data_IF_741871111919
#
_entry.id   IF_741871111919
#
_cell.length_a   1.000
_cell.length_b   1.000
_cell.length_c   1.000
_cell.angle_alpha   90.00
_cell.angle_beta   90.00
_cell.angle_gamma   90.00
#
_symmetry.space_group_name_H-M   'P 1'
#
loop_
_entity.id
_entity.type
_entity.pdbx_description
1 polymer ?
#
# COMPACT_ATOMS: atom_id res chain seq x y z
N UNK A 1 13.36 -15.89 16.35
CA UNK A 1 12.19 -15.54 15.80
C UNK A 1 11.61 -14.64 14.83
N UNK A 2 11.60 -13.63 14.87
CA UNK A 2 11.57 -12.23 13.97
C UNK A 2 12.28 -12.44 12.84
N UNK A 3 13.87 -12.51 12.86
CA UNK A 3 14.49 -13.14 11.68
C UNK A 3 13.99 -14.17 10.87
N UNK A 4 13.89 -15.55 11.62
CA UNK A 4 13.25 -16.16 10.78
C UNK A 4 11.99 -16.11 10.24
N UNK A 5 10.95 -15.25 10.81
CA UNK A 5 9.47 -14.73 10.04
C UNK A 5 10.13 -13.80 9.23
N UNK A 6 10.71 -13.27 8.87
CA UNK A 6 11.56 -12.24 7.93
C UNK A 6 11.84 -13.24 6.88
N UNK A 7 12.49 -13.75 7.25
CA UNK A 7 13.20 -14.32 6.01
C UNK A 7 12.62 -15.38 5.53
N UNK A 8 11.65 -15.74 6.13
CA UNK A 8 10.32 -17.06 5.47
C UNK A 8 9.51 -16.19 4.53
N UNK A 9 8.43 -14.83 5.07
CA UNK A 9 8.16 -14.05 4.94
C UNK A 9 8.19 -13.05 3.62
N UNK A 10 9.57 -12.28 3.59
CA UNK A 10 9.92 -11.56 2.73
C UNK A 10 9.60 -11.71 0.95
N UNK A 11 9.96 -13.34 0.54
CA UNK A 11 9.73 -13.75 -0.37
C UNK A 11 8.53 -13.48 -1.08
N UNK A 12 7.50 -13.45 -0.18
CA UNK A 12 5.89 -13.39 -0.59
C UNK A 12 5.43 -11.59 -0.70
N UNK A 13 6.48 -10.99 0.11
CA UNK A 13 5.88 -9.50 -0.41
C UNK A 13 6.52 -8.75 -1.10
N UNK A 14 5.52 -7.86 -1.80
CA UNK A 14 5.98 -7.47 -3.33
C UNK A 14 5.96 -5.41 -3.57
N UNK A 15 6.93 -5.34 -4.13
CA UNK A 15 6.69 -4.00 -4.65
C UNK A 15 5.40 -3.51 -5.45
N UNK A 16 4.73 -2.46 -5.40
CA UNK A 16 3.66 -2.38 -6.35
C UNK A 16 4.08 -0.97 -6.95
N UNK A 17 4.56 -0.99 -8.17
CA UNK A 17 3.78 0.65 -9.09
C UNK A 17 2.73 0.57 -10.04
N UNK A 18 2.37 1.98 -9.65
CA UNK A 18 1.03 1.97 -10.51
C UNK A 18 1.30 3.43 -11.39
N UNK A 19 0.80 3.03 -12.77
CA UNK A 19 0.97 4.61 -13.81
C UNK A 19 -0.08 4.77 -14.48
N UNK A 20 -0.29 5.67 -14.60
CA UNK A 20 -2.02 6.54 -15.68
C UNK A 20 -1.23 6.85 -16.79
N UNK A 21 -1.37 6.23 -17.60
CA UNK A 21 -1.47 6.66 -19.06
C UNK A 21 -1.27 8.40 -19.18
N UNK A 22 -0.51 8.85 -19.93
CA UNK A 22 -0.51 10.30 -19.96
C UNK A 22 -1.49 10.23 -21.20
N UNK A 23 -2.84 10.80 -21.30
CA UNK A 23 -3.73 10.88 -22.21
C UNK A 23 -2.92 12.82 -22.67
N UNK A 24 -2.78 13.10 -23.95
CA UNK A 24 -2.50 14.39 -24.09
C UNK A 24 -3.83 15.00 -24.21
N UNK A 25 -4.48 15.89 -23.27
CA UNK A 25 -5.62 16.30 -23.71
C UNK A 25 -5.64 17.25 -25.17
N UNK A 26 -6.64 16.41 -25.56
CA UNK A 26 -7.21 16.99 -26.90
C UNK A 26 -8.04 18.27 -26.10
N UNK A 27 -8.00 19.71 -26.77
CA UNK A 27 -8.15 20.86 -26.97
C UNK A 27 -7.98 21.75 -25.87
N UNK A 28 -7.80 23.00 -26.50
CA UNK A 28 -7.60 24.39 -26.31
C UNK A 28 -6.84 24.35 -24.43
N UNK A 29 -5.40 24.98 -25.49
CA UNK A 29 -4.30 25.59 -24.49
C UNK A 29 -5.27 27.23 -23.78
N UNK A 30 -5.72 27.25 -22.56
CA UNK A 30 -5.72 28.61 -22.40
C UNK A 30 -4.55 28.96 -22.20
N UNK A 31 -4.58 30.46 -23.08
CA UNK A 31 -3.27 31.46 -22.89
C UNK A 31 -2.99 31.15 -21.45
N UNK A 32 -1.73 30.83 -21.05
CA UNK A 32 -1.52 31.26 -19.53
C UNK A 32 -1.25 32.90 -19.50
N UNK A 33 -1.99 34.08 -19.12
CA UNK A 33 -1.33 34.68 -18.33
C UNK A 33 -0.90 34.62 -17.78
N UNK A 34 0.99 35.22 -17.67
CA UNK A 34 2.15 35.20 -17.08
C UNK A 34 1.41 36.21 -15.71
N UNK A 35 1.74 35.59 -14.73
CA UNK A 35 1.14 36.23 -12.93
C UNK A 35 2.53 37.17 -13.31
N UNK A 36 2.12 38.58 -13.38
CA UNK A 36 2.95 39.82 -12.62
C UNK A 36 4.31 39.01 -11.70
N UNK A 37 4.91 39.28 -11.67
CA UNK A 37 6.08 39.41 -10.32
C UNK A 37 6.42 40.56 -10.54
N UNK A 38 5.33 41.42 -9.22
CA UNK A 38 5.95 41.95 -8.22
C UNK A 38 7.22 41.91 -7.57
N UNK A 39 8.31 43.21 -8.10
CA UNK A 39 9.64 42.81 -7.33
C UNK A 39 8.98 43.16 -5.56
N UNK A 40 9.38 42.47 -4.77
CA UNK A 40 9.57 42.41 -3.46
C UNK A 40 10.38 43.20 -3.06
N UNK A 41 10.69 44.45 -2.38
CA UNK A 41 11.55 45.24 -2.23
C UNK A 41 12.79 44.80 -1.09
N UNK A 42 12.69 43.34 -0.50
CA UNK A 42 13.56 43.05 0.43
C UNK A 42 13.65 41.72 0.03
N UNK A 43 14.93 40.95 -0.77
CA UNK A 43 15.09 39.87 -1.09
C UNK A 43 16.65 40.44 -1.67
N UNK A 44 17.70 40.10 -0.87
CA UNK A 44 18.73 39.85 -0.93
C UNK A 44 18.90 38.86 -0.97
N UNK A 45 19.98 38.30 -1.82
CA UNK A 45 20.36 36.62 -2.25
C UNK A 45 21.73 36.61 -1.21
N UNK A 46 21.62 35.86 0.17
CA UNK A 46 22.77 35.08 0.91
C UNK A 46 23.33 34.73 -0.10
N UNK A 47 24.81 34.38 0.28
CA UNK A 47 25.89 33.67 -0.58
C UNK A 47 25.73 32.10 -0.04
N UNK A 48 25.14 31.77 0.43
CA UNK A 48 24.77 30.17 0.88
C UNK A 48 23.21 29.77 0.60
N UNK A 49 22.71 29.38 -0.45
CA UNK A 49 21.80 28.81 -0.70
C UNK A 49 21.53 28.16 -2.32
N UNK A 50 21.79 26.91 -2.07
CA UNK A 50 22.64 26.15 -3.35
C UNK A 50 20.72 24.95 -2.99
N UNK A 51 19.84 25.39 -4.20
CA UNK A 51 18.40 24.75 -3.96
C UNK A 51 18.90 23.78 -3.89
N UNK A 52 18.76 22.10 -2.60
CA UNK A 52 18.88 21.16 -2.42
C UNK A 52 17.82 20.86 -3.17
N UNK A 53 17.78 19.65 -3.64
CA UNK A 53 17.06 18.82 -5.15
C UNK A 53 16.23 18.29 -3.83
N UNK A 54 14.59 18.99 -3.87
CA UNK A 54 13.82 18.53 -3.18
C UNK A 54 13.92 16.66 -3.70
N UNK A 55 13.06 15.83 -2.96
CA UNK A 55 12.89 14.49 -3.20
C UNK A 55 11.81 14.91 -3.97
N UNK A 56 11.89 14.40 -5.88
CA UNK A 56 11.02 14.10 -6.62
C UNK A 56 9.68 13.63 -5.76
N UNK A 57 8.64 14.46 -5.81
CA UNK A 57 7.18 13.49 -5.55
C UNK A 57 7.11 13.43 -6.84
N UNK A 58 6.40 12.06 -6.78
CA UNK A 58 5.72 10.99 -7.33
C UNK A 58 4.89 11.64 -8.61
N UNK A 59 4.85 12.19 -9.44
CA UNK A 59 4.32 12.92 -10.50
C UNK A 59 2.76 12.47 -10.66
N UNK A 60 1.78 13.57 -10.66
CA UNK A 60 0.01 13.22 -10.37
C UNK A 60 -0.30 12.16 -11.44
N UNK A 61 -0.60 10.95 -10.94
CA UNK A 61 -0.73 9.72 -11.51
C UNK A 61 -0.03 8.21 -11.35
N UNK A 62 1.31 8.42 -10.16
CA UNK A 62 1.83 7.02 -10.09
C UNK A 62 1.70 6.88 -9.01
N UNK A 63 1.21 6.17 -8.64
CA UNK A 63 1.31 5.21 -6.85
C UNK A 63 2.38 4.36 -7.09
N UNK A 64 2.96 4.31 -5.78
CA UNK A 64 3.77 3.39 -4.89
C UNK A 64 3.55 2.98 -3.85
N UNK A 65 3.65 1.65 -3.42
CA UNK A 65 3.19 0.87 -2.59
C UNK A 65 3.59 -0.92 -2.27
N UNK A 66 3.69 -1.42 -1.35
CA UNK A 66 3.35 -2.57 -1.14
C UNK A 66 2.60 -3.62 -1.19
N UNK A 67 2.74 -5.01 -1.73
CA UNK A 67 1.55 -5.50 -1.89
C UNK A 67 1.91 -7.16 -1.31
N UNK A 68 1.37 -8.31 -1.08
CA UNK A 68 1.74 -9.13 -0.70
C UNK A 68 1.17 -10.54 -1.47
N UNK A 69 1.57 -11.79 -2.16
CA UNK A 69 1.41 -12.71 -2.45
C UNK A 69 0.00 -13.51 -1.85
N UNK A 70 -1.05 -14.17 -1.82
CA UNK A 70 -1.82 -14.88 -1.21
C UNK A 70 -1.72 -16.27 -1.59
N UNK A 71 -1.66 -16.48 -2.78
CA UNK A 71 -1.79 -17.92 -2.95
C UNK A 71 -0.52 -18.26 -4.28
N UNK A 72 -0.25 -19.39 -4.63
CA UNK A 72 1.14 -19.87 -5.44
C UNK A 72 0.45 -19.45 -7.07
N UNK A 73 -0.46 -19.03 -7.43
CA UNK A 73 -1.34 -18.94 -9.01
C UNK A 73 -0.64 -17.24 -9.06
N UNK A 74 -0.44 -16.62 -8.08
CA UNK A 74 0.08 -15.15 -8.19
C UNK A 74 -1.08 -13.90 -7.87
N UNK A 75 -2.18 -14.07 -6.80
CA UNK A 75 -2.75 -13.21 -6.24
C UNK A 75 -1.90 -12.38 -5.32
N UNK A 76 -2.46 -10.92 -5.31
CA UNK A 76 -1.66 -9.86 -4.46
C UNK A 76 -3.08 -9.37 -4.07
N UNK A 77 -3.19 -9.21 -2.18
CA UNK A 77 -3.49 -8.15 -1.67
C UNK A 77 -2.82 -6.60 -1.77
N UNK A 78 -3.28 -5.97 -1.41
CA UNK A 78 -2.67 -4.47 -1.66
C UNK A 78 -3.83 -3.38 -0.93
N UNK A 79 -3.05 -2.28 -0.86
CA UNK A 79 -4.37 -1.16 -0.43
C UNK A 79 -4.85 -0.43 -1.96
N UNK A 80 -6.25 -0.16 -2.04
CA UNK A 80 -6.93 0.56 -2.96
C UNK A 80 -6.24 1.53 -3.69
N UNK A 81 -5.85 2.46 -2.25
CA UNK A 81 -5.09 4.01 -2.78
C UNK A 81 -3.76 3.67 -3.94
N UNK A 82 -3.15 2.57 -3.51
CA UNK A 82 -2.02 2.01 -4.40
C UNK A 82 -2.13 1.87 -5.56
N UNK A 83 -3.60 1.49 -6.36
CA UNK A 83 -3.70 1.20 -7.69
C UNK A 83 -5.06 2.05 -8.53
N UNK A 84 -5.52 2.69 -7.21
CA UNK A 84 -6.27 3.68 -8.10
C UNK A 84 -6.45 4.18 -9.16
N UNK A 85 -7.21 3.93 -9.90
CA UNK A 85 -7.45 4.84 -11.64
C UNK A 85 -6.02 4.26 -12.34
N UNK A 86 -5.10 3.08 -11.81
CA UNK A 86 -3.66 3.20 -12.78
C UNK A 86 -4.55 2.35 -13.70
N UNK A 87 -3.90 2.83 -14.68
CA UNK A 87 -3.81 2.00 -16.81
C UNK A 87 -2.31 0.80 -16.73
N UNK A 88 -1.67 0.92 -15.63
CA UNK A 88 -0.63 -0.12 -15.61
C UNK A 88 -0.04 -0.67 -14.19
N UNK A 89 -0.23 -1.36 -13.75
CA UNK A 89 0.35 -1.83 -12.63
C UNK A 89 1.24 -2.76 -12.73
N UNK A 90 2.89 -3.42 -12.06
CA UNK A 90 3.88 -3.65 -12.18
C UNK A 90 4.04 -4.23 -10.92
N UNK A 91 4.57 -5.01 -10.61
CA UNK A 91 4.78 -5.74 -9.61
C UNK A 91 6.17 -6.35 -9.62
N UNK A 92 7.08 -5.91 -7.98
CA UNK A 92 8.62 -6.53 -8.29
C UNK A 92 8.68 -7.53 -7.47
N UNK A 93 8.81 -8.47 -7.79
CA UNK A 93 9.36 -9.58 -6.67
C UNK A 93 10.58 -9.36 -5.94
N UNK A 94 11.01 -10.27 -4.31
CA UNK A 94 12.33 -10.04 -4.12
C UNK A 94 13.56 -10.38 -4.78
N UNK A 95 13.28 -11.18 -5.86
CA UNK A 95 14.42 -11.50 -6.73
C UNK A 95 14.80 -10.64 -7.87
N UNK A 96 13.77 -9.56 -7.62
CA UNK A 96 13.95 -8.15 -9.02
C UNK A 96 13.21 -8.67 -10.08
N UNK A 97 12.67 -9.66 -10.09
CA UNK A 97 11.94 -10.36 -11.19
C UNK A 97 10.87 -9.29 -11.36
N UNK A 98 10.18 -8.87 -12.85
CA UNK A 98 9.14 -7.64 -12.86
C UNK A 98 8.08 -8.50 -13.33
N UNK A 99 6.86 -8.21 -13.23
CA UNK A 99 5.53 -8.70 -13.81
C UNK A 99 4.65 -7.87 -14.25
N UNK A 100 3.86 -7.76 -14.94
CA UNK A 100 2.36 -7.01 -15.19
C UNK A 100 1.63 -7.61 -14.33
N UNK A 101 0.95 -6.61 -13.92
CA UNK A 101 -0.48 -7.48 -13.17
C UNK A 101 -1.73 -6.54 -13.21
N UNK A 102 -2.48 -7.66 -13.34
CA UNK A 102 -4.18 -6.63 -13.42
C UNK A 102 -4.77 -6.64 -12.25
N UNK A 103 -5.85 -5.43 -11.58
CA UNK A 103 -6.80 -5.15 -11.16
C UNK A 103 -8.00 -6.05 -11.37
N UNK A 104 -7.71 -7.16 -10.64
CA UNK A 104 -9.12 -8.00 -10.52
C UNK A 104 -10.20 -7.50 -9.73
N UNK A 105 -10.08 -6.94 -8.98
CA UNK A 105 -11.02 -5.88 -7.93
C UNK A 105 -10.57 -5.06 -6.76
N UNK A 106 -11.40 -4.17 -6.39
CA UNK A 106 -10.77 -3.18 -5.60
C UNK A 106 -12.37 -2.46 -4.67
N UNK A 107 -12.25 -2.16 -3.51
CA UNK A 107 -13.27 -1.92 -2.76
C UNK A 107 -12.81 -0.33 -2.16
N UNK A 108 -12.74 0.96 -2.54
CA UNK A 108 -12.25 1.90 -1.79
C UNK A 108 -12.95 2.39 -1.05
N UNK A 109 -14.03 1.27 -0.27
CA UNK A 109 -14.59 2.05 1.19
C UNK A 109 -13.97 1.30 2.16
N UNK A 110 -13.23 -0.21 1.94
CA UNK A 110 -12.20 -0.98 3.04
C UNK A 110 -11.05 -0.25 2.65
N UNK A 111 -10.31 0.18 1.79
CA UNK A 111 -9.03 0.75 0.94
C UNK A 111 -8.30 -0.66 0.70
N UNK A 112 -9.21 -1.45 0.34
CA UNK A 112 -8.89 -2.60 -0.63
C UNK A 112 -8.27 -3.27 -1.84
N UNK A 113 -7.21 -3.58 -2.61
CA UNK A 113 -7.33 -4.14 -3.99
C UNK A 113 -7.01 -5.56 -4.05
N UNK A 114 -7.54 -6.19 -5.02
CA UNK A 114 -6.89 -7.20 -5.55
C UNK A 114 -6.18 -7.25 -6.74
N UNK A 115 -4.81 -7.78 -6.87
CA UNK A 115 -4.10 -7.85 -8.11
C UNK A 115 -4.25 -9.52 -8.52
N UNK A 116 -3.42 -9.79 -9.58
CA UNK A 116 -3.23 -10.87 -10.45
C UNK A 116 -1.70 -10.71 -11.36
N UNK A 117 -0.55 -11.32 -11.10
CA UNK A 117 0.14 -11.61 -12.09
C UNK A 117 -0.14 -12.06 -13.36
N UNK A 118 0.17 -11.20 -14.10
CA UNK A 118 0.18 -11.81 -15.87
C UNK A 118 1.62 -12.65 -16.16
N UNK A 119 1.05 -13.62 -16.30
CA UNK A 119 2.47 -14.60 -16.56
C UNK A 119 2.26 -14.75 -18.31
N UNK A 120 3.61 -14.57 -18.69
CA UNK A 120 4.57 -14.49 -19.78
C UNK A 120 4.08 -16.31 -19.92
N UNK A 121 3.98 -16.73 -21.47
CA UNK A 121 3.49 -18.04 -22.22
C UNK A 121 4.78 -18.93 -21.48
N UNK A 122 4.67 -19.92 -21.17
CA UNK A 122 5.63 -20.79 -20.23
C UNK A 122 6.03 -20.02 -19.05
N UNK A 123 5.55 -19.69 -18.34
CA UNK A 123 6.15 -18.99 -17.19
C UNK A 123 5.13 -20.42 -16.03
N UNK A 124 5.90 -21.05 -15.39
CA UNK A 124 5.33 -21.85 -14.78
C UNK A 124 5.85 -21.93 -13.08
N UNK A 125 6.23 -20.15 -12.98
CA UNK A 125 6.66 -20.24 -11.32
C UNK A 125 5.80 -20.37 -10.58
N UNK A 126 6.46 -21.19 -9.44
CA UNK A 126 5.02 -21.37 -8.13
C UNK A 126 5.73 -20.32 -7.27
N UNK A 127 4.49 -19.06 -6.92
CA UNK A 127 4.75 -17.86 -6.52
C UNK A 127 5.00 -18.47 -4.77
N UNK A 128 5.85 -17.80 -4.19
CA UNK A 128 5.66 -17.82 -2.12
C UNK A 128 4.46 -16.99 -1.91
N UNK A 129 4.11 -17.22 -0.77
CA UNK A 129 2.50 -16.86 -0.82
C UNK A 129 2.60 -16.83 0.67
N UNK A 130 1.79 -16.05 1.24
CA UNK A 130 1.28 -15.71 3.26
C UNK A 130 0.26 -16.29 3.19
N UNK A 131 0.10 -17.10 4.38
CA UNK A 131 -1.11 -17.72 4.98
C UNK A 131 -2.22 -16.69 5.45
N UNK A 132 -3.42 -16.17 5.22
CA UNK A 132 -4.04 -15.30 6.12
C UNK A 132 -4.31 -15.41 7.51
N UNK A 133 -4.31 -14.91 8.40
CA UNK A 133 -4.70 -15.48 10.11
C UNK A 133 -6.37 -14.90 10.02
N UNK A 134 -6.62 -14.83 11.54
CA UNK A 134 -7.81 -14.75 11.75
C UNK A 134 -7.66 -13.24 12.87
N UNK A 135 -7.63 -12.16 12.45
CA UNK A 135 -7.57 -10.77 12.87
C UNK A 135 -8.66 -10.80 14.37
N UNK A 136 -9.88 -11.06 14.03
CA UNK A 136 -11.09 -11.42 14.77
C UNK A 136 -10.47 -11.69 16.40
N UNK A 137 -9.11 -12.76 16.51
CA UNK A 137 -8.65 -13.81 17.62
C UNK A 137 -7.19 -12.63 18.26
N UNK A 138 -6.72 -11.84 17.61
CA UNK A 138 -5.87 -10.94 17.68
C UNK A 138 -6.24 -10.16 18.67
N UNK A 139 -5.37 -10.01 20.17
CA UNK A 139 -5.35 -9.26 21.34
C UNK A 139 -4.55 -8.30 21.41
N UNK A 140 -5.07 -7.02 22.32
CA UNK A 140 -4.17 -6.07 22.53
C UNK A 140 -3.18 -6.33 23.17
N UNK A 141 -1.67 -6.23 22.56
CA UNK A 141 -0.41 -6.84 23.94
C UNK A 141 0.63 -7.61 22.78
N UNK A 142 -0.06 -8.23 21.89
CA UNK A 142 0.24 -9.47 20.68
C UNK A 142 1.56 -8.52 20.06
N UNK A 143 2.74 -9.05 20.15
CA UNK A 143 3.68 -8.60 19.43
C UNK A 143 3.42 -8.75 17.56
N UNK A 144 3.71 -8.16 16.95
CA UNK A 144 3.04 -7.73 15.55
C UNK A 144 4.83 -7.60 14.40
N UNK A 145 4.73 -8.29 13.68
CA UNK A 145 6.03 -7.98 12.49
C UNK A 145 5.04 -6.81 11.09
N UNK A 146 5.45 -6.13 10.68
CA UNK A 146 5.19 -4.82 9.87
C UNK A 146 6.52 -5.20 8.50
N UNK A 147 5.99 -5.84 7.57
CA UNK A 147 6.80 -5.93 6.11
C UNK A 147 6.60 -4.64 5.18
N UNK A 148 7.14 -4.04 4.80
CA UNK A 148 7.54 -3.38 3.35
C UNK A 148 8.31 -3.66 2.56
N UNK A 149 7.69 -3.26 1.18
CA UNK A 149 9.00 -2.82 0.51
C UNK A 149 9.15 -1.19 -0.83
N UNK A 150 9.46 -0.56 0.78
CA UNK A 150 9.84 0.71 0.13
C UNK A 150 10.74 0.30 -1.45
N UNK A 151 10.32 1.15 -2.03
CA UNK A 151 11.09 1.62 -3.07
C UNK A 151 11.08 0.33 -4.09
N UNK A 152 11.10 -0.50 -3.93
CA UNK A 152 11.47 -2.39 -4.31
C UNK A 152 13.21 -2.74 -4.47
N UNK A 153 13.40 -1.67 -3.13
CA UNK A 153 15.31 -2.17 -3.16
C UNK A 153 15.69 -3.55 -2.21
N UNK A 154 14.63 -2.62 -1.00
CA UNK A 154 15.00 -4.06 0.12
C UNK A 154 13.63 -3.84 0.71
N UNK A 155 13.37 -4.86 1.70
CA UNK A 155 12.20 -5.45 2.50
C UNK A 155 12.70 -4.17 3.35
N UNK A 156 11.83 -3.96 4.10
CA UNK A 156 12.15 -2.92 5.82
C UNK A 156 11.15 -4.05 6.80
N UNK A 157 11.50 -4.01 7.19
CA UNK A 157 10.91 -4.84 8.29
C UNK A 157 10.91 -4.13 9.70
N UNK A 158 9.25 -4.18 10.31
CA UNK A 158 9.53 -3.17 11.72
C UNK A 158 8.40 -4.09 12.74
N UNK A 159 8.56 -4.18 14.03
CA UNK A 159 8.24 -4.86 14.92
C UNK A 159 7.23 -3.93 15.99
N UNK A 160 6.45 -4.06 16.41
CA UNK A 160 5.35 -3.53 17.69
C UNK A 160 5.05 -4.31 18.18
N UNK A 161 3.64 -3.79 18.74
CA UNK A 161 2.74 -5.01 19.39
C UNK A 161 1.18 -3.81 18.69
N UNK A 162 0.13 -5.02 19.41
CA UNK A 162 -1.34 -4.49 19.05
C UNK A 162 -1.88 -3.28 19.84
N UNK A 163 -1.73 -2.31 19.58
CA UNK A 163 -1.72 -1.32 20.83
C UNK A 163 -3.38 -1.07 21.22
N UNK A 164 -4.00 -1.45 19.65
CA UNK A 164 -6.10 -1.45 20.15
C UNK A 164 -6.65 -1.95 18.67
N UNK A 165 -7.43 -2.08 19.01
CA UNK A 165 -8.32 -3.20 18.21
C UNK A 165 -9.73 -2.08 17.69
N UNK A 166 -10.58 -2.06 16.58
CA UNK A 166 -11.65 -1.45 15.81
C UNK A 166 -11.51 -0.01 16.42
N UNK A 167 -10.75 0.68 15.71
CA UNK A 167 -10.33 1.98 16.00
C UNK A 167 -11.09 2.79 15.12
N UNK A 168 -11.95 3.76 15.04
CA UNK A 168 -12.46 4.31 13.99
C UNK A 168 -11.67 5.27 14.22
N UNK A 169 -11.43 5.89 13.07
CA UNK A 169 -10.25 7.00 12.69
C UNK A 169 -11.20 8.30 11.78
N UNK A 170 -12.58 8.26 11.33
CA UNK A 170 -12.60 8.64 10.44
C UNK A 170 -12.59 8.75 9.18
N UNK A 171 -11.60 7.59 8.46
CA UNK A 171 -11.35 7.64 7.23
C UNK A 171 -12.28 7.08 6.25
N UNK A 172 -13.56 5.99 7.13
CA UNK A 172 -14.20 5.70 6.16
C UNK A 172 -15.14 4.85 6.79
N UNK A 173 -16.46 4.77 5.98
CA UNK A 173 -18.02 3.83 6.80
C UNK A 173 -17.51 2.43 7.54
N UNK A 174 -16.46 1.76 7.43
CA UNK A 174 -16.13 0.40 7.45
C UNK A 174 -14.75 0.54 8.35
N UNK A 175 -14.28 1.63 9.07
CA UNK A 175 -13.16 2.25 9.89
C UNK A 175 -13.17 0.83 10.97
N UNK A 176 -12.69 -0.19 10.98
CA UNK A 176 -12.50 -0.88 12.24
C UNK A 176 -11.41 -1.64 12.45
N UNK A 177 -10.18 -0.19 12.58
CA UNK A 177 -8.61 -0.61 12.14
C UNK A 177 -7.82 -1.32 13.41
N UNK A 178 -7.03 -1.64 13.28
CA UNK A 178 -6.01 -2.72 14.55
C UNK A 178 -5.07 -1.53 14.28
N UNK A 179 -4.92 -0.99 15.56
CA UNK A 179 -3.76 -0.01 16.07
C UNK A 179 -2.37 -0.59 16.45
N UNK A 180 -1.35 -0.04 15.65
CA UNK A 180 0.27 -0.58 16.22
C UNK A 180 1.11 0.45 16.11
N UNK A 181 2.17 0.10 17.55
CA UNK A 181 3.10 1.22 17.51
C UNK A 181 4.85 0.32 16.66
N UNK A 182 4.21 -0.78 15.71
CA UNK A 182 5.03 -1.36 14.83
C UNK A 182 5.01 0.39 13.72
N UNK A 183 6.38 0.47 13.33
CA UNK A 183 6.53 1.82 12.50
C UNK A 183 6.16 1.52 10.91
N UNK A 184 4.92 1.87 10.80
CA UNK A 184 4.27 2.26 9.36
C UNK A 184 4.58 3.50 8.69
N UNK A 185 5.54 3.84 7.60
CA UNK A 185 5.58 4.67 7.12
C UNK A 185 5.42 5.02 5.41
N UNK A 186 5.50 5.70 4.98
CA UNK A 186 4.83 5.62 3.08
C UNK A 186 6.02 5.04 2.82
N UNK A 187 5.72 4.22 1.74
CA UNK A 187 6.38 2.66 0.93
C UNK A 187 5.62 1.46 1.78
N UNK A 188 5.20 1.28 3.07
CA UNK A 188 4.56 0.19 3.55
C UNK A 188 3.19 -0.06 3.46
N UNK A 189 3.01 0.79 2.73
CA UNK A 189 0.98 0.62 2.54
C UNK A 189 0.95 -0.43 1.83
N UNK A 190 -0.16 -1.04 2.01
CA UNK A 190 -0.41 -2.44 1.22
C UNK A 190 0.38 -3.68 1.55
N UNK A 191 1.44 -3.63 2.23
CA UNK A 191 2.19 -4.58 2.72
C UNK A 191 1.35 -5.46 4.08
N UNK A 192 1.93 -6.51 4.26
CA UNK A 192 1.43 -7.53 5.71
C UNK A 192 1.48 -7.10 7.14
N UNK A 193 0.99 -7.01 8.00
CA UNK A 193 0.91 -7.06 9.57
C UNK A 193 1.03 -8.45 9.83
N UNK A 194 1.83 -8.75 10.40
CA UNK A 194 2.40 -10.39 10.52
C UNK A 194 1.83 -10.56 11.82
N UNK A 195 1.53 -11.55 12.62
CA UNK A 195 1.30 -12.07 13.80
C UNK A 195 2.40 -13.08 14.08
N UNK A 196 3.33 -13.74 15.36
CA UNK A 196 4.51 -14.13 15.68
C UNK A 196 4.24 -15.51 15.31
N UNK A 197 3.15 -15.82 14.55
CA UNK A 197 3.28 -17.46 13.71
C UNK A 197 3.62 -17.10 12.08
N UNK A 198 3.45 -15.94 11.43
CA UNK A 198 4.44 -15.37 10.54
C UNK A 198 2.93 -15.16 9.36
N UNK A 199 1.25 -15.11 9.96
CA UNK A 199 0.20 -15.02 9.10
C UNK A 199 -0.13 -13.92 9.52
N UNK A 200 -1.43 -13.20 8.05
CA UNK A 200 -1.39 -12.18 8.20
C UNK A 200 -2.05 -11.40 8.94
N UNK A 201 -2.09 -10.39 9.42
CA UNK A 201 -3.63 -10.47 10.58
C UNK A 201 -3.98 -8.93 9.99
N UNK A 202 -3.38 -7.84 9.29
CA UNK A 202 -4.06 -7.44 8.57
C UNK A 202 -2.99 -6.49 7.19
N UNK A 203 -3.52 -5.13 6.59
CA UNK A 203 -2.76 -5.15 5.65
C UNK A 203 -2.49 -3.26 6.41
N UNK A 204 -1.45 -2.94 5.88
CA UNK A 204 -0.90 -1.87 6.31
C UNK A 204 -1.25 -0.72 5.39
N UNK A 205 -1.79 0.54 6.16
CA UNK A 205 -3.05 1.15 5.68
C UNK A 205 -2.38 2.79 5.45
N UNK A 206 -2.19 3.23 7.18
CA UNK A 206 -2.15 4.57 7.24
C UNK A 206 -1.30 5.29 9.02
N UNK A 207 -1.05 6.01 8.64
CA UNK A 207 -0.64 6.64 9.94
C UNK A 207 -1.17 7.76 10.92
N UNK A 208 -1.33 8.05 11.95
CA UNK A 208 -1.79 9.70 11.92
C UNK A 208 -0.46 9.88 12.50
N UNK A 209 0.10 10.90 11.94
CA UNK A 209 1.15 11.71 12.09
C UNK A 209 0.52 13.38 11.54
N UNK A 210 1.29 14.28 12.22
CA UNK A 210 0.93 15.67 11.88
C UNK A 210 2.71 16.08 11.08
N UNK A 211 3.61 15.30 11.33
CA UNK A 211 4.64 15.23 10.07
C UNK A 211 4.89 15.06 8.67
N UNK A 212 3.96 13.75 8.65
CA UNK A 212 3.82 12.57 7.34
C UNK A 212 5.17 11.48 7.98
N UNK A 213 5.57 11.38 9.02
CA UNK A 213 6.50 10.15 9.32
C UNK A 213 5.62 9.52 10.86
N UNK A 214 5.93 8.18 10.89
CA UNK A 214 5.22 7.53 12.23
C UNK A 214 5.84 7.90 13.48
N UNK A 215 4.82 8.37 14.45
CA UNK A 215 5.13 9.12 15.44
C UNK A 215 4.71 7.88 16.66
N UNK A 216 4.20 6.42 16.49
CA UNK A 216 4.22 5.11 17.53
C UNK A 216 2.68 4.67 16.95
N UNK A 217 1.69 5.68 16.38
CA UNK A 217 0.41 5.25 15.54
C UNK A 217 0.03 4.77 14.04
N UNK A 218 0.16 3.56 14.32
CA UNK A 218 0.14 2.92 12.10
C UNK A 218 -1.05 2.45 12.44
N UNK A 219 -1.90 2.13 11.46
CA UNK A 219 -3.33 1.46 11.33
C UNK A 219 -2.93 0.36 10.10
N UNK A 220 -3.89 -0.65 10.59
CA UNK A 220 -3.49 -1.75 9.55
C UNK A 220 -5.44 -2.27 9.13
N UNK A 221 -5.89 -2.11 8.25
CA UNK A 221 -6.92 -3.07 7.59
C UNK A 221 -6.94 -4.33 8.32
N UNK A 222 -7.99 -5.03 8.80
CA UNK A 222 -7.87 -6.67 9.44
C UNK A 222 -7.86 -6.88 8.52
N UNK A 223 -7.33 -8.41 8.70
CA UNK A 223 -7.01 -8.68 7.47
C UNK A 223 -8.88 -10.06 6.84
N UNK A 224 -9.40 -10.38 8.29
CA UNK A 224 -10.32 -11.30 8.09
C UNK A 224 -11.75 -9.74 7.04
N UNK A 225 -11.64 -8.23 7.28
CA UNK A 225 -12.55 -7.58 6.28
C UNK A 225 -12.23 -8.03 4.74
N UNK A 226 -10.82 -7.95 4.48
CA UNK A 226 -10.28 -8.54 3.16
C UNK A 226 -10.68 -10.06 2.75
N UNK A 227 -10.81 -10.79 3.81
CA UNK A 227 -11.13 -12.43 3.41
C UNK A 227 -12.30 -12.21 2.91
N UNK A 228 -13.43 -11.92 4.01
CA UNK A 228 -14.89 -11.47 3.71
C UNK A 228 -15.21 -11.55 2.30
N UNK A 229 -14.35 -10.26 1.71
CA UNK A 229 -14.68 -9.84 0.26
C UNK A 229 -14.13 -10.51 -0.69
N UNK A 230 -13.07 -11.67 -0.67
CA UNK A 230 -12.10 -12.01 -1.53
C UNK A 230 -12.45 -12.36 -2.95
N UNK A 231 -14.15 -13.11 -2.16
CA UNK A 231 -14.99 -14.20 -3.58
C UNK A 231 -14.96 -13.21 -4.49
N UNK A 232 -15.87 -11.50 -3.71
CA UNK A 232 -16.19 -11.20 -4.99
C UNK A 232 -15.48 -10.58 -5.30
N UNK A 233 -14.57 -10.32 -4.96
CA UNK A 233 -13.13 -9.11 -5.94
C UNK A 233 -13.08 -10.60 -7.00
N UNK A 234 -12.85 -11.47 -6.65
CA UNK A 234 -12.69 -12.06 -8.06
C UNK A 234 -13.42 -12.73 -8.95
N UNK A 235 -15.10 -12.82 -8.59
CA UNK A 235 -16.15 -12.77 -9.39
C UNK A 235 -16.29 -11.78 -9.94
N UNK A 236 -16.59 -10.84 -9.39
CA UNK A 236 -18.06 -9.29 -9.93
C UNK A 236 -16.92 -8.22 -9.83
N UNK A 237 -15.38 -7.99 -9.39
CA UNK A 237 -14.16 -7.29 -9.62
C UNK A 237 -14.68 -5.96 -8.54
N UNK A 238 -15.87 -6.10 -7.59
CA UNK A 238 -16.49 -5.36 -7.11
C UNK A 238 -17.43 -5.71 -5.48
N UNK A 239 -17.03 -4.99 -4.36
CA UNK A 239 -18.06 -5.73 -3.28
C UNK A 239 -19.21 -4.52 -3.77
N UNK A 240 -20.45 -5.83 -3.57
CA UNK A 240 -21.73 -4.95 -3.49
C UNK A 240 -22.52 -5.09 -2.36
N UNK A 241 -22.73 -3.99 -1.82
CA UNK A 241 -23.29 -4.06 -0.08
C UNK A 241 -24.84 -3.02 -0.91
N UNK A 242 -25.94 -4.09 -0.01
CA UNK A 242 -27.32 -3.71 -0.21
C UNK A 242 -27.02 -2.28 0.85
N UNK A 243 -28.06 -1.25 0.37
CA UNK A 243 -28.56 -0.40 1.19
C UNK A 243 -29.79 -0.16 1.96
N UNK A 244 -30.02 -1.09 3.40
CA UNK A 244 -31.03 -0.63 3.83
C UNK A 244 -31.34 0.91 4.08
N UNK A 245 -32.19 0.94 3.85
CA UNK A 245 -32.96 2.60 3.16
C UNK A 245 -33.53 2.59 4.79
#
# INVERSE_FOLDING_TARGET
LIVDIAKKQNPAVVFVTSKKKFQPARGNLPQQRKPFRQPSPFGQPGPFGSPSPSPQQPGPGNGTGTGFLIDKDGYILTNNHVVDNADVIKITLDNEKEYEAELIGSDSKTDIALLKIMRQPGDNTNFPYLELGDSKKVEVGEWVVAIGNPFGLDHTVTTGVVSAKARNIGAGPYDEYIQTDASINPGNSGGPLLDMEGKVIGINTAIYSRTGGNVGIGFTIPINMASDILDELKKDGKVTRGWLG
#
